data_IF_806975468902
#
_entry.id   IF_806975468902
#
_cell.length_a   1.000
_cell.length_b   1.000
_cell.length_c   1.000
_cell.angle_alpha   90.00
_cell.angle_beta   90.00
_cell.angle_gamma   90.00
#
_symmetry.space_group_name_H-M   'P 1'
#
loop_
_entity.id
_entity.type
_entity.pdbx_description
1 polymer ?
#
# COMPACT_ATOMS: atom_id res chain seq x y z
N UNK A 1 11.24 2.35 9.13
CA UNK A 1 10.83 3.45 8.61
C UNK A 1 11.13 4.51 9.82
N UNK A 2 12.06 4.30 10.45
CA UNK A 2 12.33 5.52 11.67
C UNK A 2 14.18 6.15 11.40
N UNK A 3 14.77 5.21 10.66
CA UNK A 3 16.26 5.52 9.34
C UNK A 3 15.93 6.70 8.79
N UNK A 4 17.00 7.83 8.87
CA UNK A 4 17.19 8.66 7.83
C UNK A 4 17.40 7.72 6.55
N UNK A 5 16.69 8.49 5.60
CA UNK A 5 15.89 8.00 3.82
C UNK A 5 17.30 7.10 3.68
N UNK A 6 18.15 7.43 3.40
CA UNK A 6 19.81 6.70 2.76
C UNK A 6 20.13 5.39 3.50
N UNK A 7 20.00 5.55 5.25
CA UNK A 7 19.95 4.47 5.63
C UNK A 7 19.07 3.39 5.74
N UNK A 8 17.84 3.84 5.64
CA UNK A 8 16.86 3.30 4.88
C UNK A 8 17.16 2.14 3.57
N UNK A 9 17.15 2.99 2.96
CA UNK A 9 17.27 2.48 1.81
C UNK A 9 18.69 1.71 1.51
N UNK A 10 19.51 2.00 2.14
CA UNK A 10 20.96 0.79 2.06
C UNK A 10 20.34 -0.45 2.66
N UNK A 11 19.76 -0.37 4.16
CA UNK A 11 19.07 -1.23 4.51
C UNK A 11 18.37 -2.19 3.92
N UNK A 12 17.00 -1.97 3.31
CA UNK A 12 16.20 -2.52 2.15
C UNK A 12 17.38 -3.54 1.30
N UNK A 13 18.08 -2.47 0.62
CA UNK A 13 18.90 -3.10 0.22
C UNK A 13 19.57 -4.18 -0.05
N UNK A 14 20.05 -4.27 1.27
CA UNK A 14 21.41 -5.55 2.01
C UNK A 14 19.82 -6.30 2.17
N UNK A 15 18.52 -6.03 3.12
CA UNK A 15 17.81 -7.07 2.95
C UNK A 15 17.43 -8.26 1.60
N UNK A 16 16.89 -7.08 0.82
CA UNK A 16 16.91 -7.53 -0.36
C UNK A 16 17.41 -8.17 -1.28
N UNK A 17 18.57 -8.02 -1.14
CA UNK A 17 20.47 -9.75 -2.04
C UNK A 17 19.97 -10.11 -0.87
N UNK A 18 20.07 -10.43 0.76
CA UNK A 18 19.56 -11.44 1.44
C UNK A 18 18.35 -12.59 1.02
N UNK A 19 17.41 -11.93 0.97
CA UNK A 19 16.72 -12.60 0.99
C UNK A 19 16.27 -13.24 -0.63
N UNK A 20 16.84 -12.92 -1.46
CA UNK A 20 16.51 -13.13 -2.80
C UNK A 20 18.00 -14.08 -3.02
N UNK A 21 19.25 -14.33 -2.13
CA UNK A 21 19.65 -15.65 -1.95
C UNK A 21 19.50 -16.46 -1.35
N UNK A 22 18.51 -16.45 -0.17
CA UNK A 22 17.72 -16.81 0.58
C UNK A 22 16.95 -17.69 -0.16
N UNK A 23 15.97 -17.02 -1.32
CA UNK A 23 14.96 -18.08 -2.23
C UNK A 23 15.67 -18.94 -3.23
N UNK A 24 17.08 -18.50 -3.42
CA UNK A 24 17.57 -19.64 -4.50
C UNK A 24 17.74 -21.21 -3.96
N UNK A 25 17.40 -21.34 -2.17
CA UNK A 25 18.00 -22.51 -2.62
C UNK A 25 16.58 -23.60 -2.67
N UNK A 26 15.61 -23.20 -2.59
CA UNK A 26 14.21 -23.65 -2.88
C UNK A 26 13.21 -22.78 -3.74
N UNK A 27 13.93 -22.87 -5.13
CA UNK A 27 13.49 -21.47 -5.81
C UNK A 27 11.78 -21.65 -6.19
N UNK A 28 11.00 -22.94 -5.96
CA UNK A 28 9.82 -23.41 -6.09
C UNK A 28 9.05 -23.62 -5.11
N UNK A 29 9.38 -22.92 -3.76
CA UNK A 29 9.13 -23.23 -2.54
C UNK A 29 8.79 -21.86 -1.49
N UNK A 30 10.10 -21.62 -2.31
CA UNK A 30 10.43 -20.17 -1.17
C UNK A 30 10.56 -18.91 -2.39
N UNK A 31 9.40 -18.27 -1.95
CA UNK A 31 9.11 -16.60 -2.08
C UNK A 31 9.06 -15.44 -1.11
N UNK A 32 9.44 -14.24 -1.73
CA UNK A 32 9.67 -13.70 -0.73
C UNK A 32 9.51 -12.05 -1.36
N UNK A 33 8.75 -10.99 -0.57
CA UNK A 33 8.34 -9.71 -1.08
C UNK A 33 9.73 -8.55 -0.50
N UNK A 34 10.14 -8.16 -2.11
CA UNK A 34 11.16 -6.94 -0.88
C UNK A 34 10.60 -5.80 -0.79
N UNK A 35 11.24 -5.24 0.37
CA UNK A 35 10.85 -3.97 1.34
C UNK A 35 11.47 -3.06 0.22
N UNK A 36 10.53 -1.68 -0.16
CA UNK A 36 10.78 -0.67 -0.75
C UNK A 36 10.67 0.62 -0.14
N UNK A 37 11.91 1.14 -0.24
CA UNK A 37 11.83 3.03 0.17
C UNK A 37 11.01 3.87 -0.57
N UNK A 38 10.04 3.94 0.23
CA UNK A 38 9.01 4.95 -1.15
C UNK A 38 9.39 6.31 -0.76
N UNK A 39 10.18 7.36 0.10
CA UNK A 39 10.66 8.66 -0.26
C UNK A 39 11.47 9.36 -1.00
N UNK A 40 12.22 8.65 -2.06
CA UNK A 40 12.79 9.06 -2.62
C UNK A 40 11.90 7.88 -3.91
N UNK A 41 10.99 8.51 -5.43
CA UNK A 41 10.28 7.72 -5.74
C UNK A 41 11.37 7.15 -7.04
N UNK A 42 12.28 8.31 -7.55
CA UNK A 42 12.89 7.32 -8.44
C UNK A 42 13.91 6.14 -7.92
N UNK A 43 14.10 6.61 -6.82
CA UNK A 43 14.87 5.33 -6.24
C UNK A 43 14.34 4.13 -5.59
N UNK A 44 13.05 4.27 -5.72
CA UNK A 44 12.03 2.86 -4.94
C UNK A 44 11.57 2.65 -7.02
N UNK A 45 11.09 2.98 -7.66
CA UNK A 45 10.79 2.57 -8.90
C UNK A 45 12.22 1.57 -9.84
N UNK A 46 13.64 2.37 -9.44
CA UNK A 46 15.31 1.82 -9.73
C UNK A 46 14.77 0.52 -9.10
N UNK A 47 14.75 0.33 -7.55
CA UNK A 47 14.90 -0.96 -6.80
C UNK A 47 13.49 -1.83 -6.93
N UNK A 48 12.74 -1.27 -6.98
CA UNK A 48 11.58 -2.56 -7.40
C UNK A 48 11.88 -3.22 -8.89
N UNK A 49 11.92 -2.71 -9.68
CA UNK A 49 12.51 -3.12 -11.40
C UNK A 49 13.64 -4.20 -11.25
N UNK A 50 14.72 -3.46 -9.82
CA UNK A 50 15.66 -4.27 -9.30
C UNK A 50 15.47 -5.74 -8.61
N UNK A 51 14.74 -5.89 -7.50
CA UNK A 51 13.68 -6.74 -7.72
C UNK A 51 12.92 -7.92 -7.77
N UNK A 52 12.28 -7.18 -9.26
CA UNK A 52 11.70 -8.08 -10.14
C UNK A 52 12.98 -8.98 -10.55
N UNK A 53 13.54 -8.11 -11.49
CA UNK A 53 15.04 -9.46 -11.92
C UNK A 53 15.83 -9.94 -11.20
N UNK A 54 15.53 -9.84 -9.84
CA UNK A 54 16.53 -10.95 -8.47
C UNK A 54 15.64 -11.48 -8.83
N UNK A 55 14.21 -11.95 -8.93
CA UNK A 55 12.72 -13.02 -9.01
C UNK A 55 11.99 -13.12 -7.65
N UNK A 56 12.67 -11.72 -6.66
CA UNK A 56 11.22 -11.60 -5.80
C UNK A 56 10.06 -11.59 -6.05
N UNK A 57 8.71 -11.26 -5.32
CA UNK A 57 7.34 -11.22 -5.38
C UNK A 57 6.91 -9.98 -5.15
N UNK A 58 6.62 -9.13 -5.51
CA UNK A 58 5.71 -7.76 -5.37
C UNK A 58 6.72 -7.10 -4.85
N UNK A 59 6.19 -5.89 -3.84
CA UNK A 59 6.86 -4.90 -3.32
C UNK A 59 6.28 -4.37 -1.77
N UNK A 60 6.93 -4.97 -0.69
CA UNK A 60 6.74 -4.16 0.44
C UNK A 60 6.82 -2.66 0.79
N UNK A 61 5.84 -1.77 0.52
CA UNK A 61 5.91 0.13 1.08
C UNK A 61 4.99 0.10 2.50
N UNK A 62 5.64 1.30 3.07
CA UNK A 62 4.08 1.99 4.41
C UNK A 62 3.16 1.58 4.03
N UNK A 63 2.20 0.84 5.19
CA UNK A 63 0.90 1.44 5.48
C UNK A 63 0.71 2.69 5.71
N UNK A 64 1.08 3.08 6.45
CA UNK A 64 0.92 4.30 7.37
C UNK A 64 1.78 5.24 6.71
N UNK A 65 1.58 6.49 6.10
CA UNK A 65 2.94 7.05 4.77
C UNK A 65 3.12 8.31 5.80
N UNK A 66 4.18 9.00 5.46
CA UNK A 66 4.86 10.27 6.25
C UNK A 66 3.83 10.98 5.73
N UNK A 67 3.01 11.96 6.81
CA UNK A 67 2.14 12.86 6.88
C UNK A 67 2.23 14.09 5.50
N UNK A 68 3.26 14.04 5.50
CA UNK A 68 3.72 14.68 3.68
C UNK A 68 4.12 14.32 2.63
N UNK A 69 3.56 13.09 2.97
CA UNK A 69 4.02 12.42 1.56
C UNK A 69 2.22 11.23 1.55
N UNK A 70 1.34 11.72 1.81
CA UNK A 70 -0.15 10.86 1.62
C UNK A 70 -0.12 10.27 0.85
N UNK A 71 -0.38 8.80 0.25
CA UNK A 71 -1.02 8.03 -0.22
C UNK A 71 -1.42 8.73 -1.27
N UNK A 72 -2.40 9.39 -1.58
CA UNK A 72 -3.17 10.54 -2.32
C UNK A 72 -2.48 11.28 -3.27
N UNK A 73 -1.22 11.44 -2.70
CA UNK A 73 -0.45 12.52 -3.41
C UNK A 73 -0.31 12.04 -4.86
N UNK A 74 0.47 12.99 -5.54
CA UNK A 74 1.01 12.40 -7.05
C UNK A 74 2.51 11.89 -6.71
N UNK A 75 2.98 12.14 -5.40
CA UNK A 75 4.08 11.84 -5.09
C UNK A 75 4.28 10.04 -5.89
N UNK A 76 3.83 9.07 -5.55
CA UNK A 76 3.76 8.04 -5.86
C UNK A 76 3.18 7.58 -7.39
N UNK A 77 3.06 8.27 -8.46
CA UNK A 77 2.20 8.05 -9.49
C UNK A 77 3.38 7.39 -10.65
N UNK A 78 4.68 7.52 -10.25
CA UNK A 78 5.68 6.79 -10.85
C UNK A 78 5.81 5.03 -10.24
N UNK A 79 5.58 5.12 -9.17
CA UNK A 79 5.69 3.72 -8.56
C UNK A 79 4.65 2.67 -9.47
N UNK A 80 3.39 3.43 -8.72
CA UNK A 80 1.77 2.92 -9.49
C UNK A 80 2.15 2.60 -10.85
N UNK A 81 2.57 3.49 -11.84
CA UNK A 81 2.64 3.24 -13.34
C UNK A 81 3.91 1.67 -13.34
N UNK A 82 4.94 2.18 -12.83
CA UNK A 82 6.06 0.84 -12.51
C UNK A 82 5.49 -0.26 -12.23
N UNK A 83 4.32 -0.87 -10.75
CA UNK A 83 4.34 -1.66 -10.41
C UNK A 83 2.93 -2.38 -11.54
N UNK A 84 2.39 -1.50 -11.85
CA UNK A 84 1.11 -2.28 -13.20
C UNK A 84 1.47 -2.03 -14.21
N UNK A 85 3.38 -1.98 -14.55
CA UNK A 85 3.43 -1.98 -16.03
C UNK A 85 4.15 -3.55 -15.73
N UNK A 86 4.96 -3.69 -14.81
CA UNK A 86 5.09 -5.24 -14.26
C UNK A 86 4.45 -5.90 -13.89
N UNK A 87 3.27 -5.88 -13.49
CA UNK A 87 2.16 -6.93 -12.76
C UNK A 87 2.57 -6.87 -11.51
N UNK A 88 2.98 -6.48 -10.79
CA UNK A 88 4.22 -6.48 -9.66
C UNK A 88 3.33 -5.98 -8.22
N UNK A 89 2.55 -7.15 -7.81
CA UNK A 89 1.33 -6.06 -6.23
C UNK A 89 2.43 -5.42 -5.66
N UNK A 90 1.58 -4.63 -4.89
CA UNK A 90 2.51 -3.34 -3.71
C UNK A 90 1.42 -3.81 -2.60
N UNK A 91 2.76 -4.42 -1.58
CA UNK A 91 2.05 -5.05 -0.58
C UNK A 91 2.22 -3.71 0.69
N UNK A 92 1.09 -3.54 1.20
CA UNK A 92 1.05 -2.73 2.39
C UNK A 92 0.43 -3.45 3.48
N UNK A 93 1.96 -3.72 4.52
CA UNK A 93 1.65 -4.72 5.67
C UNK A 93 1.70 -3.84 6.93
N UNK A 94 1.01 -4.42 7.75
CA UNK A 94 0.38 -3.68 9.19
C UNK A 94 1.71 -3.16 10.18
N UNK A 95 1.81 -2.53 10.77
CA UNK A 95 3.19 -2.04 11.21
C UNK A 95 3.78 -1.40 10.67
N UNK A 96 3.84 -1.06 9.59
CA UNK A 96 4.63 -0.20 8.61
C UNK A 96 4.44 1.09 8.03
N UNK A 97 5.28 1.72 8.09
CA UNK A 97 5.39 3.71 7.83
C UNK A 97 5.66 4.08 8.82
N UNK A 98 5.40 5.32 8.79
CA UNK A 98 5.45 6.63 9.46
C UNK A 98 5.13 6.69 11.31
N UNK A 99 6.00 6.95 11.71
CA UNK A 99 5.46 7.17 13.30
C UNK A 99 4.50 6.28 13.96
N UNK A 100 4.75 4.84 13.92
CA UNK A 100 3.81 3.78 14.06
C UNK A 100 3.84 3.10 15.07
N UNK A 101 5.14 4.19 16.45
CA UNK A 101 5.20 3.96 18.04
C UNK A 101 4.70 4.52 18.38
N UNK A 102 3.56 4.70 19.19
CA UNK A 102 2.69 5.11 20.38
C UNK A 102 3.33 4.48 21.66
N UNK A 103 4.76 5.39 21.90
CA UNK A 103 5.27 5.01 22.94
C UNK A 103 4.85 5.47 24.23
N UNK A 104 3.97 6.47 24.28
CA UNK A 104 3.35 6.65 25.47
C UNK A 104 1.80 6.04 25.93
N UNK A 105 1.61 4.83 25.28
CA UNK A 105 0.69 3.54 25.47
C UNK A 105 0.89 2.69 26.34
N UNK A 106 -0.02 2.37 27.68
CA UNK A 106 0.28 1.11 28.14
C UNK A 106 -1.00 0.21 28.68
N UNK A 107 -0.44 -0.67 29.14
CA UNK A 107 -1.11 -1.42 29.90
C UNK A 107 -2.89 -1.78 28.51
N UNK A 108 -4.02 -1.62 28.51
CA UNK A 108 -4.85 -1.99 27.92
C UNK A 108 -5.28 -1.01 26.68
N UNK A 109 -4.54 0.04 26.83
CA UNK A 109 -4.43 1.03 25.69
C UNK A 109 -3.52 1.22 24.60
N UNK A 110 -2.19 0.29 25.12
CA UNK A 110 -1.60 -0.20 24.14
C UNK A 110 -2.09 -1.79 23.17
N UNK A 111 -2.66 -2.49 24.11
CA UNK A 111 -3.91 -3.43 23.05
C UNK A 111 -4.73 -3.21 22.49
N UNK A 112 -5.43 -2.21 22.63
CA UNK A 112 -6.25 -1.53 22.10
C UNK A 112 -5.91 -0.66 20.94
N UNK A 113 -4.53 0.13 20.86
CA UNK A 113 -3.76 0.76 19.88
C UNK A 113 -3.89 -0.76 18.96
N UNK A 114 -3.32 -1.48 19.36
CA UNK A 114 -2.97 -2.39 18.14
C UNK A 114 -3.86 -3.62 17.71
N UNK A 115 -5.13 -3.80 18.54
CA UNK A 115 -6.11 -4.14 17.95
C UNK A 115 -6.89 -3.45 16.80
N UNK A 116 -6.93 -2.01 17.26
CA UNK A 116 -7.75 -1.15 16.22
C UNK A 116 -7.02 -0.60 15.36
N UNK A 117 -5.64 -0.81 15.01
CA UNK A 117 -4.80 -0.35 13.58
C UNK A 117 -4.58 -1.15 12.55
N UNK A 118 -5.05 -2.65 12.97
CA UNK A 118 -5.02 -3.24 12.12
C UNK A 118 -6.06 -3.40 11.16
N UNK A 119 -7.53 -2.50 11.09
CA UNK A 119 -8.79 -2.26 10.74
C UNK A 119 -8.66 -0.90 9.96
N UNK A 120 -8.77 0.04 11.34
CA UNK A 120 -8.30 1.42 11.15
C UNK A 120 -7.69 2.11 10.12
N UNK A 121 -6.00 1.74 10.09
CA UNK A 121 -5.03 1.81 8.98
C UNK A 121 -5.34 1.14 7.60
N UNK A 122 -5.57 -0.25 7.98
CA UNK A 122 -5.88 -0.94 6.67
C UNK A 122 -7.24 -0.22 5.92
N UNK A 123 -8.22 0.07 6.43
CA UNK A 123 -9.63 0.83 5.74
C UNK A 123 -9.02 2.10 5.17
N UNK A 124 -8.13 3.12 5.73
CA UNK A 124 -7.57 4.26 5.24
C UNK A 124 -6.87 4.06 4.05
N UNK A 125 -5.98 3.03 4.27
CA UNK A 125 -4.89 3.11 2.94
C UNK A 125 -5.62 2.27 1.87
N UNK A 126 -6.88 1.73 1.96
CA UNK A 126 -7.50 0.73 0.86
C UNK A 126 -8.69 2.39 0.20
N UNK A 127 -9.31 3.09 1.48
CA UNK A 127 -9.60 4.29 0.78
C UNK A 127 -9.17 5.13 0.18
N UNK A 128 -7.88 5.35 0.93
CA UNK A 128 -7.23 6.45 0.55
C UNK A 128 -6.79 6.20 -1.58
N UNK A 129 -6.40 4.66 -1.25
CA UNK A 129 -5.91 4.13 -3.09
C UNK A 129 -7.15 4.47 -3.71
N UNK A 130 -8.25 3.89 -3.08
CA UNK A 130 -9.60 3.91 -4.05
C UNK A 130 -10.08 5.21 -4.67
N UNK A 131 -10.13 6.29 -3.58
CA UNK A 131 -10.87 7.62 -3.88
C UNK A 131 -9.60 8.47 -4.45
N UNK A 132 -8.26 8.10 -4.13
CA UNK A 132 -7.66 8.99 -5.26
C UNK A 132 -7.57 8.31 -6.77
N UNK A 133 -8.37 7.57 -7.51
CA UNK A 133 -8.70 7.45 -8.54
C UNK A 133 -7.52 6.41 -9.30
N UNK A 134 -6.28 5.68 -8.72
CA UNK A 134 -5.29 5.26 -8.75
C UNK A 134 -5.80 4.14 -9.61
N UNK A 135 -6.68 3.32 -9.06
CA UNK A 135 -6.95 2.05 -9.94
C UNK A 135 -7.63 2.33 -11.15
N UNK A 136 -8.02 3.49 -11.19
CA UNK A 136 -8.67 4.11 -12.87
C UNK A 136 -7.53 4.22 -13.65
N UNK A 137 -6.36 5.18 -13.04
CA UNK A 137 -5.00 5.33 -13.96
C UNK A 137 -4.58 4.37 -14.29
N UNK A 138 -4.31 3.56 -13.25
CA UNK A 138 -3.54 2.54 -13.45
C UNK A 138 -4.48 1.12 -13.39
N UNK A 139 -5.23 0.82 -14.02
CA UNK A 139 -6.21 -0.86 -14.23
C UNK A 139 -5.83 -2.10 -13.75
N UNK A 140 -4.33 -2.52 -14.16
CA UNK A 140 -3.38 -3.51 -14.04
C UNK A 140 -2.80 -3.31 -12.65
N UNK A 141 -2.99 -2.34 -11.98
CA UNK A 141 -2.30 -2.05 -10.67
C UNK A 141 -2.69 -3.05 -9.43
N UNK A 142 -1.75 -3.78 -9.18
CA UNK A 142 -2.63 -4.91 -7.67
C UNK A 142 -2.25 -4.73 -6.48
N UNK A 143 -2.97 -4.41 -5.53
CA UNK A 143 -2.34 -3.98 -4.22
C UNK A 143 -2.78 -5.11 -3.12
N UNK A 144 -2.11 -5.34 -1.94
CA UNK A 144 -2.64 -6.28 -1.32
C UNK A 144 -2.61 -5.45 0.14
N UNK A 145 -3.27 -5.77 1.07
CA UNK A 145 -3.66 -5.46 2.60
C UNK A 145 -3.09 -6.52 3.25
N UNK A 146 -2.16 -6.52 3.67
CA UNK A 146 -1.67 -7.71 4.21
C UNK A 146 -1.58 -7.79 5.76
N UNK A 147 -1.83 -9.16 6.90
CA UNK A 147 -2.29 -9.65 8.21
C UNK A 147 -3.33 -8.10 8.54
N UNK A 148 -4.27 -7.17 8.22
CA UNK A 148 -4.95 -6.83 8.10
C UNK A 148 -6.69 -7.04 8.41
N UNK A 149 -6.92 -8.77 8.50
CA UNK A 149 -8.11 -9.71 8.66
C UNK A 149 -8.94 -9.03 7.35
N UNK A 150 -10.34 -9.80 7.39
CA UNK A 150 -11.20 -9.03 5.82
C UNK A 150 -12.46 -8.93 6.30
N UNK A 151 -12.79 -9.25 7.41
CA UNK A 151 -14.19 -8.75 7.69
C UNK A 151 -14.90 -7.31 7.56
N UNK A 152 -13.92 -6.58 7.80
CA UNK A 152 -14.31 -5.16 7.64
C UNK A 152 -14.40 -4.84 6.53
N UNK A 153 -13.83 -5.73 5.79
CA UNK A 153 -14.01 -4.92 3.79
C UNK A 153 -15.47 -4.99 3.38
N UNK A 154 -16.27 -5.78 4.05
CA UNK A 154 -18.14 -5.64 2.95
C UNK A 154 -18.35 -4.39 3.38
N UNK A 155 -18.21 -4.04 5.04
CA UNK A 155 -19.06 -2.93 5.85
C UNK A 155 -18.65 -1.65 5.21
N UNK A 156 -17.43 -1.20 4.83
CA UNK A 156 -16.45 0.14 4.49
C UNK A 156 -16.77 -0.08 2.79
N UNK A 157 -17.09 -1.13 1.95
CA UNK A 157 -17.56 -1.14 0.68
C UNK A 157 -18.60 -0.44 0.35
N UNK A 158 -19.76 -1.02 1.63
CA UNK A 158 -21.02 -1.11 1.39
C UNK A 158 -21.39 1.02 1.71
N UNK A 159 -20.78 1.08 3.01
CA UNK A 159 -20.83 2.48 3.45
C UNK A 159 -20.04 3.50 2.18
N UNK A 160 -19.08 2.71 1.50
CA UNK A 160 -18.16 4.27 0.96
C UNK A 160 -19.52 3.57 -0.49
N UNK A 161 -20.10 3.00 -1.15
CA UNK A 161 -20.90 2.86 -1.87
C UNK A 161 -21.98 4.04 -2.16
N UNK A 162 -22.78 3.73 -0.36
CA UNK A 162 -23.96 5.02 -0.13
C UNK A 162 -23.42 6.69 -0.13
N UNK A 163 -22.14 6.51 0.72
CA UNK A 163 -21.67 8.35 0.14
C UNK A 163 -21.58 8.21 -1.04
N UNK A 164 -20.92 7.67 -1.92
CA UNK A 164 -20.55 7.78 -3.22
C UNK A 164 -22.20 8.04 -3.99
N UNK A 165 -23.04 7.00 -4.03
CA UNK A 165 -24.45 7.56 -4.42
C UNK A 165 -24.59 8.88 -3.88
N UNK A 166 -24.71 9.34 -2.25
CA UNK A 166 -25.31 10.20 -1.90
C UNK A 166 -24.66 11.63 -2.63
N UNK A 167 -23.11 11.62 -2.60
CA UNK A 167 -23.06 13.12 -3.37
C UNK A 167 -22.64 13.19 -4.59
N UNK A 168 -22.80 12.31 -5.40
CA UNK A 168 -22.90 12.14 -6.83
C UNK A 168 -24.47 11.92 -7.48
N UNK A 169 -24.72 13.30 -8.02
CA UNK A 169 -26.34 13.22 -8.37
C UNK A 169 -26.37 12.85 -10.53
N UNK A 170 -27.11 11.91 -10.60
CA UNK A 170 -27.26 11.36 -11.83
C UNK A 170 -27.22 12.10 -12.98
N UNK A 171 -26.42 12.45 -13.80
CA UNK A 171 -26.24 13.40 -14.74
C UNK A 171 -25.68 14.45 -14.39
N UNK A 172 -24.89 14.79 -13.56
CA UNK A 172 -24.58 15.84 -12.94
C UNK A 172 -22.20 15.44 -13.37
N UNK A 173 -21.60 16.62 -13.99
CA UNK A 173 -20.10 15.94 -13.89
C UNK A 173 -20.07 15.96 -11.88
N UNK A 174 -18.33 15.01 -12.23
CA UNK A 174 -18.47 14.43 -10.75
C UNK A 174 -17.26 15.11 -10.69
N UNK A 175 -17.11 16.61 -10.62
CA UNK A 175 -16.18 16.92 -10.48
C UNK A 175 -14.87 17.07 -9.54
N UNK A 176 -15.53 16.79 -8.40
CA UNK A 176 -15.00 16.80 -7.18
C UNK A 176 -14.70 15.11 -6.62
N UNK A 177 -14.60 14.23 -7.62
CA UNK A 177 -14.46 12.42 -7.32
C UNK A 177 -13.33 12.07 -8.48
N UNK A 178 -12.13 11.54 -7.55
CA UNK A 178 -11.23 11.28 -9.05
C UNK A 178 -11.52 9.58 -9.25
N UNK A 179 -12.88 9.71 -8.96
CA UNK A 179 -13.46 7.89 -9.49
C UNK A 179 -14.73 8.41 -10.54
N UNK A 180 -15.20 7.30 -10.96
CA UNK A 180 -16.41 7.23 -12.42
C UNK A 180 -17.02 6.19 -11.85
N UNK A 181 -16.54 5.31 -10.95
CA UNK A 181 -17.65 3.70 -10.53
C UNK A 181 -17.33 3.83 -9.24
N UNK A 182 -18.98 3.22 -8.51
CA UNK A 182 -18.54 2.37 -7.16
C UNK A 182 -17.21 2.20 -6.70
N UNK A 183 -16.88 2.58 -5.63
CA UNK A 183 -15.66 1.79 -4.85
C UNK A 183 -15.36 0.36 -4.74
N UNK A 184 -16.66 -0.41 -4.44
CA UNK A 184 -17.11 -1.62 -4.64
C UNK A 184 -16.59 -2.59 -6.15
N UNK A 185 -16.91 -1.45 -7.30
CA UNK A 185 -16.62 -2.07 -8.65
C UNK A 185 -15.16 -1.74 -9.11
N UNK A 186 -14.51 -1.14 -7.87
CA UNK A 186 -13.43 -0.54 -8.47
C UNK A 186 -12.54 -2.19 -7.73
N UNK A 187 -12.68 -2.30 -6.33
CA UNK A 187 -12.19 -3.33 -5.82
C UNK A 187 -12.54 -4.97 -6.51
N UNK A 188 -13.05 -5.04 -7.56
CA UNK A 188 -13.62 -6.29 -7.35
C UNK A 188 -12.56 -6.34 -9.05
N UNK A 189 -12.53 -5.98 -9.49
CA UNK A 189 -11.19 -5.79 -10.42
C UNK A 189 -9.83 -6.60 -9.94
#
# INVERSE_FOLDING_TARGET
FHLPREAQEAAFRIYNDWIADYCKMAPKRLFAVPAICVYDIEYAVTELQRCYDLGLMGGLVWQVPDPKLPLTSDHYEKLWAAAAELGYPLNFHILTGFDYRRKDLKGMEKVRGSVNIKTADAATTMYDLIWSGVFERHPSLRVEIVESEIGWMPFYLQQWDYYYKRNTKPGQPQEDFAISRLPSEIFEK
#
